data_IF_476700244271
#
_entry.id   IF_476700244271
#
_cell.length_a   1.000
_cell.length_b   1.000
_cell.length_c   1.000
_cell.angle_alpha   90.00
_cell.angle_beta   90.00
_cell.angle_gamma   90.00
#
_symmetry.space_group_name_H-M   'P 1'
#
loop_
_entity.id
_entity.type
_entity.pdbx_description
1 polymer ?
#
# COMPACT_ATOMS: atom_id res chain seq x y z
N UNK A 1 -14.55 -6.29 -9.59
CA UNK A 1 -14.37 -4.97 -9.74
C UNK A 1 -12.94 -4.88 -10.08
N UNK A 2 -12.18 -5.81 -10.84
CA UNK A 2 -10.68 -5.61 -11.15
C UNK A 2 -10.14 -4.12 -11.86
N UNK A 3 -10.56 -3.41 -10.79
CA UNK A 3 -9.75 -1.85 -11.15
C UNK A 3 -7.51 -2.36 -10.97
N UNK A 4 -7.45 -1.95 -11.80
CA UNK A 4 -5.55 -2.35 -12.27
C UNK A 4 -5.01 -1.64 -11.12
N UNK A 5 -4.83 -2.21 -10.25
CA UNK A 5 -4.08 -1.77 -9.16
C UNK A 5 -2.83 -0.82 -9.33
N UNK A 6 -2.48 -1.58 -10.35
CA UNK A 6 -0.96 -0.84 -10.82
C UNK A 6 -1.19 0.43 -11.56
N UNK A 7 -1.94 0.65 -12.04
CA UNK A 7 -2.63 2.21 -12.65
C UNK A 7 -2.92 3.49 -11.62
N UNK A 8 -3.01 2.85 -10.22
CA UNK A 8 -3.80 4.02 -9.01
C UNK A 8 -2.51 4.69 -8.99
N UNK A 9 -3.31 6.13 -8.40
CA UNK A 9 -2.66 7.86 -8.57
C UNK A 9 -2.97 7.88 -7.16
N UNK A 10 -1.58 8.07 -6.65
CA UNK A 10 -1.89 8.28 -4.80
C UNK A 10 -2.70 9.53 -4.45
N UNK A 11 -3.35 9.19 -3.40
CA UNK A 11 -4.68 10.02 -2.86
C UNK A 11 -5.73 8.89 -2.49
N UNK A 12 -6.97 9.96 -2.08
CA UNK A 12 -7.45 9.35 -1.45
C UNK A 12 -8.28 7.94 -1.64
N UNK A 13 -8.22 7.50 -2.81
CA UNK A 13 -8.77 5.91 -3.29
C UNK A 13 -7.42 4.81 -3.14
N UNK A 14 -6.04 4.92 -3.54
CA UNK A 14 -5.23 4.37 -2.83
C UNK A 14 -5.08 4.15 -1.38
N UNK A 15 -4.90 5.50 -0.64
CA UNK A 15 -5.09 5.46 0.58
C UNK A 15 -6.37 4.13 1.37
N UNK A 16 -7.81 4.35 0.97
CA UNK A 16 -8.43 3.34 1.44
C UNK A 16 -7.82 2.09 0.93
N UNK A 17 -7.60 1.94 -0.37
CA UNK A 17 -7.05 0.72 -0.47
C UNK A 17 -6.03 0.05 0.34
N UNK A 18 -5.31 0.93 0.69
CA UNK A 18 -4.26 0.46 2.19
C UNK A 18 -4.92 0.39 3.55
N UNK A 19 -5.80 1.09 4.00
CA UNK A 19 -6.32 0.97 5.31
C UNK A 19 -7.08 -0.45 5.31
N UNK A 20 -7.81 -0.36 4.29
CA UNK A 20 -8.84 -1.71 3.93
C UNK A 20 -7.88 -2.90 4.10
N UNK A 21 -7.03 -3.32 3.40
CA UNK A 21 -6.29 -4.45 2.86
C UNK A 21 -4.83 -5.06 3.84
N UNK A 22 -4.33 -3.34 4.34
CA UNK A 22 -3.10 -3.18 5.43
C UNK A 22 -3.88 -3.62 6.75
N UNK A 23 -4.25 -2.44 6.85
CA UNK A 23 -5.32 -2.91 8.19
C UNK A 23 -6.55 -2.86 8.42
N UNK A 24 -7.13 -3.42 7.68
CA UNK A 24 -8.19 -4.58 8.12
C UNK A 24 -9.43 -3.28 8.32
N UNK A 25 -9.04 -2.02 7.80
CA UNK A 25 -10.53 -1.38 8.31
C UNK A 25 -11.93 -1.28 7.23
N UNK A 26 -12.88 -1.59 7.34
CA UNK A 26 -14.00 -1.48 6.51
C UNK A 26 -14.52 -0.23 6.08
N UNK A 27 -14.85 0.28 4.97
CA UNK A 27 -15.65 1.63 4.90
C UNK A 27 -16.56 1.39 4.21
N UNK A 28 -17.77 2.22 5.06
CA UNK A 28 -19.28 1.95 4.42
C UNK A 28 -19.65 3.13 4.14
N UNK A 29 -19.96 3.32 3.03
CA UNK A 29 -20.27 4.34 1.88
C UNK A 29 -21.47 5.06 2.39
N UNK A 30 -20.88 6.27 3.24
CA UNK A 30 -22.21 7.57 3.60
C UNK A 30 -21.70 8.64 2.43
N UNK A 31 -22.85 9.26 2.31
CA UNK A 31 -23.28 10.17 0.82
C UNK A 31 -21.67 11.15 1.36
N UNK A 32 -20.80 11.32 1.98
CA UNK A 32 -19.98 12.53 1.92
C UNK A 32 -18.64 11.80 2.43
N UNK A 33 -18.02 10.71 2.44
CA UNK A 33 -16.69 9.94 1.82
C UNK A 33 -16.11 9.49 3.48
N UNK A 34 -16.76 9.28 4.81
CA UNK A 34 -16.47 8.83 5.37
C UNK A 34 -15.94 7.64 6.33
N UNK A 35 -15.16 6.45 6.56
CA UNK A 35 -15.09 5.55 6.86
C UNK A 35 -15.59 4.83 8.58
N UNK A 36 -15.53 3.73 9.21
CA UNK A 36 -15.82 2.93 10.23
C UNK A 36 -14.90 2.06 10.97
N UNK A 37 -14.22 2.45 11.93
CA UNK A 37 -13.42 1.49 12.60
C UNK A 37 -13.83 0.79 13.60
N UNK A 38 -14.83 -0.28 13.72
CA UNK A 38 -15.02 -1.51 14.43
C UNK A 38 -16.10 -0.59 15.68
N UNK A 39 -17.14 0.08 14.97
CA UNK A 39 -18.64 1.11 15.51
C UNK A 39 -17.99 1.90 16.35
N UNK A 40 -17.11 2.89 16.38
CA UNK A 40 -16.67 3.49 16.90
C UNK A 40 -15.83 4.52 15.80
N UNK A 41 -16.94 5.58 15.70
CA UNK A 41 -16.17 7.28 15.33
C UNK A 41 -15.83 7.00 14.10
N UNK A 42 -15.68 8.12 13.11
CA UNK A 42 -15.79 8.66 11.76
C UNK A 42 -14.57 9.42 11.59
N UNK A 43 -13.82 8.58 10.60
CA UNK A 43 -12.07 8.78 10.32
C UNK A 43 -11.76 8.59 9.34
N UNK A 44 -11.19 9.69 8.43
CA UNK A 44 -10.40 9.18 6.95
C UNK A 44 -9.30 8.71 6.89
N UNK A 45 -9.29 7.85 5.78
CA UNK A 45 -7.94 6.94 5.70
C UNK A 45 -6.96 8.50 5.94
N UNK A 46 -5.41 7.25 6.43
CA UNK A 46 -4.52 8.20 6.68
C UNK A 46 -3.64 8.48 5.27
N UNK A 47 -3.01 9.59 5.12
CA UNK A 47 -2.67 9.60 3.62
C UNK A 47 -1.26 9.21 3.46
N UNK A 48 -1.61 7.65 3.39
CA UNK A 48 -0.36 6.60 3.14
C UNK A 48 0.86 7.08 1.78
N UNK A 49 -0.07 7.54 0.65
CA UNK A 49 0.74 7.44 -0.49
C UNK A 49 1.39 8.71 -1.03
N UNK A 50 0.98 9.77 0.05
CA UNK A 50 0.89 11.24 0.09
C UNK A 50 2.30 11.83 0.92
N UNK A 51 2.62 11.39 2.15
CA UNK A 51 2.95 11.87 3.31
C UNK A 51 3.89 10.57 3.92
N UNK A 52 5.23 11.40 3.94
CA UNK A 52 6.28 10.71 5.08
C UNK A 52 5.81 9.98 6.52
N UNK A 53 5.09 10.87 6.74
CA UNK A 53 5.02 10.05 8.32
C UNK A 53 3.58 8.58 7.63
N UNK A 54 2.43 9.32 6.79
CA UNK A 54 1.74 8.13 6.34
C UNK A 54 2.43 7.05 5.40
N UNK A 55 3.43 6.93 4.92
CA UNK A 55 4.52 6.11 4.72
C UNK A 55 5.60 5.13 5.60
N UNK A 56 5.64 5.87 6.50
CA UNK A 56 5.68 5.30 7.80
C UNK A 56 5.40 4.18 8.31
N UNK A 57 3.86 4.49 8.27
CA UNK A 57 2.85 3.53 9.11
C UNK A 57 2.98 2.15 8.30
N UNK A 58 2.92 2.36 6.62
CA UNK A 58 3.17 1.27 6.05
C UNK A 58 4.17 0.19 6.31
N UNK A 59 5.64 0.94 6.32
CA UNK A 59 6.27 0.43 6.92
C UNK A 59 6.82 -0.11 7.96
N UNK A 60 6.14 0.49 9.08
CA UNK A 60 5.87 -0.16 10.00
C UNK A 60 4.96 -1.32 10.09
N UNK A 61 3.98 -1.40 9.49
CA UNK A 61 3.31 -2.36 9.61
C UNK A 61 3.32 -3.74 8.84
N UNK A 62 4.10 -3.36 7.11
CA UNK A 62 4.73 -4.24 6.87
C UNK A 62 5.57 -5.28 7.77
N UNK A 63 6.60 -4.38 8.36
CA UNK A 63 7.77 -5.09 9.21
C UNK A 63 6.95 -5.57 10.03
N UNK A 64 5.96 -5.37 10.89
CA UNK A 64 5.12 -5.70 12.09
C UNK A 64 4.45 -7.39 11.45
N UNK A 65 4.53 -7.69 10.18
CA UNK A 65 4.05 -8.89 9.39
C UNK A 65 5.07 -9.68 8.71
N UNK A 66 6.20 -9.53 9.36
CA UNK A 66 7.21 -9.83 8.90
C UNK A 66 8.04 -9.60 7.40
N UNK A 67 7.72 -8.83 6.46
CA UNK A 67 7.65 -8.51 5.29
C UNK A 67 9.11 -7.10 5.34
N UNK A 68 9.85 -7.33 4.62
CA UNK A 68 10.61 -6.16 4.68
C UNK A 68 10.66 -4.75 3.01
N UNK A 69 10.78 -3.91 3.66
CA UNK A 69 10.77 -2.73 2.73
C UNK A 69 12.00 -2.57 2.54
N UNK A 70 12.34 -2.54 1.36
CA UNK A 70 13.56 -1.89 0.63
C UNK A 70 13.14 -1.07 -0.46
N UNK A 71 13.78 0.40 -0.19
CA UNK A 71 13.80 1.74 -1.07
C UNK A 71 14.62 2.53 -1.92
N UNK A 72 15.01 2.42 -2.59
CA UNK A 72 16.20 2.73 -3.52
C UNK A 72 16.17 4.07 -4.05
N UNK A 73 16.66 5.28 -3.65
CA UNK A 73 16.72 6.53 -4.88
C UNK A 73 17.35 6.13 -6.15
N UNK A 74 16.69 6.11 -7.29
CA UNK A 74 17.68 6.00 -8.59
C UNK A 74 17.55 7.40 -9.49
N UNK A 75 19.04 7.99 -9.48
CA UNK A 75 19.29 8.93 -10.11
C UNK A 75 19.13 8.73 -11.60
N UNK A 76 18.15 9.49 -12.34
CA UNK A 76 18.52 9.23 -14.13
C UNK A 76 18.20 10.95 -14.82
N UNK A 77 19.39 11.01 -15.33
CA UNK A 77 19.48 12.75 -15.54
C UNK A 77 19.75 13.72 -14.38
N UNK A 78 18.12 14.76 -14.78
CA UNK A 78 18.18 15.38 -13.50
C UNK A 78 16.74 14.68 -12.82
N UNK A 79 16.06 13.51 -13.07
CA UNK A 79 14.96 12.95 -12.37
C UNK A 79 15.75 12.16 -11.19
N UNK A 80 15.02 12.27 -9.77
CA UNK A 80 15.02 11.51 -8.77
C UNK A 80 13.84 10.63 -8.67
N UNK A 81 13.89 9.06 -9.09
CA UNK A 81 13.00 8.25 -9.22
C UNK A 81 13.34 7.51 -7.69
N UNK A 82 12.05 6.44 -7.74
CA UNK A 82 12.10 5.84 -6.59
C UNK A 82 11.57 4.44 -6.81
N UNK A 83 12.54 3.04 -6.90
CA UNK A 83 12.26 1.97 -6.91
C UNK A 83 11.98 1.53 -5.12
N UNK A 84 10.90 0.52 -5.59
CA UNK A 84 10.29 -0.09 -3.83
C UNK A 84 10.40 -1.02 -4.09
N UNK A 85 10.76 -2.27 -3.39
CA UNK A 85 10.67 -3.84 -3.07
C UNK A 85 10.00 -4.26 -1.73
N UNK A 86 8.83 -4.81 -2.26
CA UNK A 86 8.46 -5.93 -0.73
C UNK A 86 9.35 -7.42 -1.21
N UNK A 87 9.81 -7.53 0.23
CA UNK A 87 10.70 -8.95 0.51
C UNK A 87 9.95 -9.65 1.65
N UNK A 88 10.09 -11.19 1.30
CA UNK A 88 10.08 -12.43 2.64
C UNK A 88 10.67 -13.12 2.65
N UNK A 89 10.96 -13.61 3.43
CA UNK A 89 12.49 -14.42 3.66
C UNK A 89 13.48 -14.45 2.19
N UNK A 90 13.56 -13.44 2.07
CA UNK A 90 14.70 -13.31 0.73
C UNK A 90 14.28 -13.41 -0.63
N UNK A 91 13.13 -13.38 -0.72
CA UNK A 91 12.21 -13.36 -1.90
C UNK A 91 11.31 -12.55 -2.15
N UNK A 92 11.39 -11.52 -3.40
CA UNK A 92 10.97 -10.54 -4.06
C UNK A 92 9.30 -10.51 -4.04
N UNK A 93 8.69 -10.10 -3.03
CA UNK A 93 6.57 -10.40 -3.19
C UNK A 93 6.37 -9.18 -4.64
N UNK A 94 6.78 -8.03 -4.46
CA UNK A 94 6.19 -7.20 -5.34
C UNK A 94 7.36 -5.99 -5.52
N UNK A 95 7.09 -5.49 -6.23
CA UNK A 95 8.76 -4.33 -7.35
C UNK A 95 8.07 -3.40 -7.97
N UNK A 96 8.22 -2.40 -7.77
CA UNK A 96 8.24 -0.56 -8.53
C UNK A 96 9.15 -0.29 -8.70
N UNK A 97 9.19 -0.08 -10.33
CA UNK A 97 10.57 0.91 -10.36
C UNK A 97 10.04 2.06 -10.97
N UNK A 98 10.87 3.42 -10.89
CA UNK A 98 11.19 4.86 -11.48
C UNK A 98 9.49 5.09 -11.25
N UNK A 99 9.48 5.12 -9.90
CA UNK A 99 8.13 5.77 -9.11
C UNK A 99 8.30 7.39 -9.08
N UNK A 100 7.82 8.71 -9.30
CA UNK A 100 8.28 9.47 -8.70
C UNK A 100 8.25 10.02 -7.63
N UNK A 101 7.66 9.77 -6.41
CA UNK A 101 7.68 9.65 -4.95
C UNK A 101 7.93 8.39 -4.20
N UNK A 102 8.23 8.47 -3.15
CA UNK A 102 8.38 7.31 -2.36
C UNK A 102 6.86 7.06 -1.74
N UNK A 103 6.49 7.95 -0.98
CA UNK A 103 5.13 7.43 -0.32
C UNK A 103 4.39 6.75 -1.17
N UNK A 104 3.93 6.95 -2.46
CA UNK A 104 3.53 6.33 -3.10
C UNK A 104 3.86 4.73 -4.20
N UNK A 105 5.50 4.70 -4.13
CA UNK A 105 5.92 3.52 -4.57
C UNK A 105 5.41 2.65 -3.39
N UNK A 106 5.84 2.66 -2.16
CA UNK A 106 5.88 2.16 -0.74
C UNK A 106 4.52 1.69 -0.71
N UNK A 107 3.30 2.50 -0.45
CA UNK A 107 1.78 2.47 -0.36
C UNK A 107 1.35 1.39 -1.88
N UNK A 108 1.79 1.20 -2.85
CA UNK A 108 1.43 0.33 -4.19
C UNK A 108 2.32 -1.12 -3.99
N UNK A 109 3.60 -0.80 -3.62
CA UNK A 109 4.42 -2.01 -3.21
C UNK A 109 3.70 -2.89 -2.20
N UNK A 110 3.49 -1.99 -1.38
CA UNK A 110 2.50 -2.63 -0.20
C UNK A 110 1.08 -3.54 -0.47
N UNK A 111 0.67 -2.74 -1.23
CA UNK A 111 -0.70 -3.34 -1.88
C UNK A 111 -0.61 -4.65 -2.26
N UNK A 112 0.27 -4.86 -3.72
CA UNK A 112 0.79 -5.48 -4.59
C UNK A 112 0.91 -6.26 -4.11
N UNK A 113 2.11 -6.86 -3.16
CA UNK A 113 2.05 -7.68 -2.10
C UNK A 113 1.46 -8.62 -1.67
N UNK A 114 0.47 -7.83 -0.85
CA UNK A 114 -0.66 -8.07 -0.05
C UNK A 114 -2.03 -8.79 -0.88
N UNK A 115 -2.29 -8.01 -2.06
CA UNK A 115 -2.89 -9.16 -2.55
C UNK A 115 -2.02 -10.31 -3.55
N UNK A 116 -1.47 -10.12 -3.56
CA UNK A 116 -0.37 -11.42 -4.08
C UNK A 116 -0.46 -12.35 -2.90
N UNK A 117 -0.58 -12.03 -1.40
CA UNK A 117 -0.30 -13.32 -0.21
C UNK A 117 -1.93 -13.74 -0.07
N UNK A 118 -2.85 -12.63 -0.22
CA UNK A 118 -4.04 -13.30 -0.09
C UNK A 118 -4.25 -14.36 -1.23
N UNK A 119 -4.29 -13.60 -2.31
CA UNK A 119 -4.62 -15.18 -3.65
C UNK A 119 -4.39 -16.20 -3.18
N UNK A 120 -2.95 -15.97 -2.92
CA UNK A 120 -2.34 -17.45 -2.69
C UNK A 120 -2.91 -18.32 -1.27
N UNK A 121 -3.44 -17.52 -0.47
CA UNK A 121 -4.38 -18.22 0.74
C UNK A 121 -5.76 -18.91 -0.06
N UNK A 122 -6.26 -17.84 -0.86
CA UNK A 122 -7.46 -18.31 -1.01
C UNK A 122 -7.31 -19.63 -2.06
N UNK A 123 -6.16 -20.22 -3.11
CA UNK A 123 -6.49 -21.03 -3.83
C UNK A 123 -5.92 -22.65 -2.56
N UNK A 124 -6.05 -22.47 -1.51
CA UNK A 124 -5.68 -23.53 -0.56
C UNK A 124 -6.93 -24.20 -0.18
N UNK A 125 -8.21 -23.80 -0.58
CA UNK A 125 -9.26 -23.84 0.00
C UNK A 125 -10.18 -24.74 -1.21
N UNK A 126 -9.66 -25.10 -2.23
CA UNK A 126 -10.04 -26.01 -3.56
C UNK A 126 -9.88 -27.49 -2.81
#
# INVERSE_FOLDING_TARGET
>A
MEHDVRSMQPGPELDRQIDEVLFGRTFTEFPRGFCYHNGRGWREAAPYSTTWEGMGLVVEEMQRRGLDVHIDFVTFGRNKLVDCAIIRNGLEMAHLSMMPNAPHAVAMAALLALLALLALRGGEQG
#
